data_IF_615693267430
#
_entry.id   IF_615693267430
#
_cell.length_a   1.000
_cell.length_b   1.000
_cell.length_c   1.000
_cell.angle_alpha   90.00
_cell.angle_beta   90.00
_cell.angle_gamma   90.00
#
_symmetry.space_group_name_H-M   'P 1'
#
loop_
_entity.id
_entity.type
_entity.pdbx_description
1 polymer ?
#
# COMPACT_ATOMS: atom_id res chain seq x y z
N UNK A 1 -19.05 -6.03 1.68
CA UNK A 1 -20.30 -6.19 2.64
C UNK A 1 -20.98 -4.69 3.29
N UNK A 2 -22.00 -5.08 3.19
CA UNK A 2 -22.87 -3.38 3.77
C UNK A 2 -22.49 -3.13 5.06
N UNK A 3 -22.76 -2.51 5.64
CA UNK A 3 -22.54 -1.50 7.41
C UNK A 3 -23.92 -2.92 8.05
N UNK A 4 -24.68 -3.13 7.59
CA UNK A 4 -25.79 -3.75 8.22
C UNK A 4 -25.38 -5.17 8.43
N UNK A 5 -24.76 -5.73 7.61
CA UNK A 5 -24.11 -7.06 7.50
C UNK A 5 -22.95 -7.37 8.33
N UNK A 6 -22.48 -6.09 8.30
CA UNK A 6 -20.97 -6.07 9.41
C UNK A 6 -21.56 -6.10 10.53
N UNK A 7 -22.64 -5.61 10.74
CA UNK A 7 -22.50 -4.88 12.48
C UNK A 7 -23.59 -6.77 12.88
N UNK A 8 -24.06 -7.51 12.08
CA UNK A 8 -24.72 -8.81 12.09
C UNK A 8 -23.92 -9.61 12.93
N UNK A 9 -22.65 -9.75 12.20
CA UNK A 9 -21.16 -10.32 12.36
C UNK A 9 -20.29 -10.01 13.35
N UNK A 10 -20.53 -8.70 13.24
CA UNK A 10 -19.72 -8.14 14.18
C UNK A 10 -19.89 -7.11 15.89
N UNK A 11 -20.96 -7.47 16.04
CA UNK A 11 -21.48 -6.55 17.03
C UNK A 11 -21.37 -7.06 18.42
N UNK A 12 -21.00 -8.58 18.68
CA UNK A 12 -20.42 -9.01 20.11
C UNK A 12 -19.29 -9.82 19.79
N UNK A 13 -18.31 -9.12 21.08
CA UNK A 13 -16.87 -10.31 21.05
C UNK A 13 -17.44 -12.04 20.57
N UNK A 14 -18.23 -12.30 20.78
CA UNK A 14 -18.78 -13.90 21.02
C UNK A 14 -18.93 -14.19 18.93
N UNK A 15 -19.76 -13.09 18.46
CA UNK A 15 -19.91 -13.52 17.46
C UNK A 15 -18.96 -13.02 16.10
N UNK A 16 -18.09 -12.42 16.94
CA UNK A 16 -17.09 -11.58 16.35
C UNK A 16 -15.71 -12.60 15.78
N UNK A 17 -15.52 -13.41 17.61
CA UNK A 17 -14.61 -14.53 17.17
C UNK A 17 -15.02 -15.49 16.32
N UNK A 18 -15.85 -16.24 16.42
CA UNK A 18 -16.99 -17.00 15.64
C UNK A 18 -16.86 -16.64 14.07
N UNK A 19 -17.16 -15.96 13.55
CA UNK A 19 -16.85 -15.31 12.37
C UNK A 19 -15.40 -15.54 11.82
N UNK A 20 -14.59 -14.91 12.63
CA UNK A 20 -12.77 -15.13 12.40
C UNK A 20 -12.49 -16.32 12.88
N UNK A 21 -13.37 -17.24 12.93
CA UNK A 21 -13.01 -18.97 13.30
C UNK A 21 -13.22 -19.57 12.46
N UNK A 22 -14.47 -18.89 11.59
CA UNK A 22 -15.19 -20.01 10.51
C UNK A 22 -14.49 -19.24 9.37
N UNK A 23 -14.24 -18.06 9.36
CA UNK A 23 -12.94 -17.93 8.09
C UNK A 23 -11.72 -18.29 8.10
N UNK A 24 -11.21 -18.82 9.22
CA UNK A 24 -9.76 -19.21 9.30
C UNK A 24 -8.60 -18.19 9.79
N UNK A 25 -9.25 -16.70 10.18
CA UNK A 25 -8.62 -16.02 11.09
C UNK A 25 -8.06 -16.08 11.96
N UNK A 26 -8.87 -16.59 12.78
CA UNK A 26 -8.40 -17.38 13.95
C UNK A 26 -8.67 -18.87 14.42
N UNK A 27 -7.94 -19.44 15.33
CA UNK A 27 -7.45 -20.85 15.20
C UNK A 27 -9.30 -21.17 16.00
N UNK A 28 -9.52 -22.02 15.84
CA UNK A 28 -10.93 -22.86 16.65
C UNK A 28 -10.26 -23.75 17.73
N UNK A 29 -9.29 -24.39 17.28
CA UNK A 29 -8.95 -25.69 18.67
C UNK A 29 -7.68 -25.28 18.55
N UNK A 30 -6.97 -25.27 20.23
CA UNK A 30 -5.54 -25.06 20.33
C UNK A 30 -4.73 -26.55 21.39
N UNK A 31 -3.41 -26.75 21.39
CA UNK A 31 -3.39 -27.72 22.46
C UNK A 31 -2.64 -26.53 23.41
N UNK A 32 -2.57 -27.06 24.83
CA UNK A 32 -1.60 -26.08 26.23
C UNK A 32 -0.34 -26.39 25.86
N UNK A 33 -0.01 -24.55 25.67
CA UNK A 33 1.18 -25.01 25.97
C UNK A 33 2.81 -25.35 27.04
N UNK A 34 2.14 -25.83 28.01
CA UNK A 34 2.67 -26.38 29.44
C UNK A 34 2.19 -28.03 28.72
N UNK A 35 1.50 -28.30 28.75
CA UNK A 35 1.49 -29.96 28.71
C UNK A 35 0.93 -30.57 27.71
N UNK A 36 0.12 -30.05 26.51
CA UNK A 36 0.26 -30.51 25.20
C UNK A 36 -1.80 -31.23 24.74
N UNK A 37 -2.34 -31.09 26.18
CA UNK A 37 -3.91 -31.47 26.10
C UNK A 37 -4.48 -30.35 25.18
N UNK A 38 -5.53 -31.04 24.55
CA UNK A 38 -6.53 -29.62 24.47
C UNK A 38 -6.79 -29.11 25.57
N UNK A 39 -7.38 -27.98 25.20
CA UNK A 39 -7.75 -26.29 26.05
C UNK A 39 -9.12 -25.93 25.42
N UNK A 40 -9.64 -25.66 26.22
CA UNK A 40 -11.57 -25.24 25.59
C UNK A 40 -11.17 -24.08 25.66
N UNK A 41 -12.24 -23.17 25.01
CA UNK A 41 -12.83 -21.65 24.74
C UNK A 41 -14.09 -21.40 25.82
N UNK A 42 -13.17 -20.59 26.55
CA UNK A 42 -14.45 -19.49 27.58
C UNK A 42 -14.28 -18.11 27.51
N UNK A 43 -15.47 -17.94 27.82
CA UNK A 43 -15.77 -16.47 28.50
C UNK A 43 -14.49 -15.52 30.10
N UNK A 44 -13.97 -14.80 29.76
CA UNK A 44 -12.91 -14.40 30.72
C UNK A 44 -13.94 -13.08 31.00
N UNK A 45 -14.31 -12.51 32.23
CA UNK A 45 -14.23 -10.77 32.24
C UNK A 45 -12.81 -10.34 32.80
N UNK A 46 -11.92 -9.21 32.30
CA UNK A 46 -11.46 -8.73 32.89
C UNK A 46 -11.55 -7.63 33.03
N UNK A 47 -11.36 -6.82 33.81
CA UNK A 47 -11.81 -5.17 34.06
C UNK A 47 -12.92 -4.93 33.45
N UNK A 48 -14.24 -5.32 33.33
CA UNK A 48 -15.27 -5.55 33.11
C UNK A 48 -15.78 -5.73 31.82
N UNK A 49 -14.17 -6.17 30.81
CA UNK A 49 -14.35 -6.34 29.09
C UNK A 49 -14.57 -8.07 29.60
N UNK A 50 -15.44 -8.42 28.35
CA UNK A 50 -15.94 -10.09 28.44
C UNK A 50 -14.36 -10.30 26.95
N UNK A 51 -13.54 -11.16 27.68
CA UNK A 51 -12.79 -11.35 26.32
C UNK A 51 -13.03 -13.22 26.05
N UNK A 52 -12.64 -13.22 24.70
CA UNK A 52 -12.74 -15.27 24.64
C UNK A 52 -11.31 -15.55 25.20
N UNK A 53 -11.31 -16.44 25.97
CA UNK A 53 -9.80 -17.15 25.96
C UNK A 53 -9.80 -18.63 25.82
N UNK A 54 -8.63 -19.08 25.42
CA UNK A 54 -8.73 -20.83 25.53
C UNK A 54 -8.33 -21.38 27.40
N UNK A 55 -8.35 -22.04 27.67
CA UNK A 55 -7.97 -22.84 28.88
C UNK A 55 -8.03 -24.22 29.33
N UNK A 56 -6.61 -24.46 29.96
CA UNK A 56 -6.13 -25.75 30.04
C UNK A 56 -7.04 -26.06 31.43
N UNK A 57 -7.49 -26.98 31.69
CA UNK A 57 -8.57 -27.93 32.71
C UNK A 57 -7.81 -28.60 32.73
N UNK A 58 -6.73 -29.75 32.30
CA UNK A 58 -5.54 -30.31 33.47
C UNK A 58 -5.17 -30.27 34.53
N UNK A 59 -5.16 -30.46 35.83
CA UNK A 59 -4.97 -29.92 37.25
C UNK A 59 -3.58 -30.36 37.05
N UNK A 60 -2.84 -28.92 37.64
CA UNK A 60 -0.84 -28.57 37.60
C UNK A 60 -1.05 -27.45 36.30
N UNK A 61 -1.87 -27.33 35.19
CA UNK A 61 -1.46 -26.79 34.03
C UNK A 61 -2.13 -25.99 33.92
N UNK A 62 -3.25 -25.64 34.71
CA UNK A 62 -4.33 -24.47 34.08
C UNK A 62 -4.25 -22.93 33.74
N UNK A 63 -3.36 -23.13 32.66
CA UNK A 63 -3.24 -22.10 31.99
C UNK A 63 -4.03 -21.49 31.45
N UNK A 64 -4.32 -20.08 30.47
CA UNK A 64 -4.58 -19.35 29.75
C UNK A 64 -4.27 -18.65 28.64
N UNK A 65 -4.95 -19.14 27.15
CA UNK A 65 -4.06 -18.76 25.90
C UNK A 65 -5.40 -17.80 25.44
N UNK A 66 -4.60 -16.60 25.43
CA UNK A 66 -5.43 -15.38 24.04
C UNK A 66 -5.70 -16.09 22.55
N UNK A 67 -7.29 -15.88 22.21
CA UNK A 67 -7.54 -16.62 20.97
C UNK A 67 -6.81 -15.89 19.46
N UNK A 68 -6.13 -14.80 19.93
CA UNK A 68 -4.66 -13.83 19.18
C UNK A 68 -4.03 -14.45 18.73
N UNK A 69 -3.18 -14.63 19.30
CA UNK A 69 -2.14 -15.47 19.42
C UNK A 69 -1.81 -15.95 18.38
N UNK A 70 -2.25 -16.10 17.42
CA UNK A 70 -1.92 -17.81 15.77
C UNK A 70 -2.39 -16.20 15.02
N UNK A 71 -2.26 -15.05 15.03
CA UNK A 71 -2.43 -14.02 13.75
C UNK A 71 -2.18 -12.51 14.50
N UNK A 72 -0.68 -12.54 13.58
CA UNK A 72 0.10 -11.39 14.11
C UNK A 72 -0.54 -9.59 14.21
N UNK A 73 -1.92 -9.30 13.50
CA UNK A 73 -2.44 -8.83 13.42
C UNK A 73 -3.34 -8.45 14.32
N UNK A 74 -3.61 -9.51 15.24
CA UNK A 74 -4.72 -9.07 16.46
C UNK A 74 -3.65 -8.82 17.42
N UNK A 75 -2.37 -9.08 17.15
CA UNK A 75 -1.55 -9.36 18.18
C UNK A 75 -0.63 -8.13 18.57
N UNK A 76 -0.73 -6.71 18.25
CA UNK A 76 0.48 -6.12 18.19
C UNK A 76 0.94 -6.23 19.27
N UNK A 77 2.39 -6.60 19.11
CA UNK A 77 3.38 -6.38 20.54
C UNK A 77 4.35 -4.95 20.01
N UNK A 78 4.23 -4.89 21.19
CA UNK A 78 5.27 -3.68 21.35
C UNK A 78 6.92 -3.83 21.19
N UNK A 79 7.43 -3.06 20.86
CA UNK A 79 8.90 -3.06 21.07
C UNK A 79 9.39 -3.94 22.43
N UNK A 80 8.65 -4.51 23.25
CA UNK A 80 9.40 -5.35 24.41
C UNK A 80 8.28 -6.62 24.30
N UNK A 81 7.74 -6.83 23.25
CA UNK A 81 7.11 -8.37 23.00
C UNK A 81 5.61 -8.46 23.47
N UNK A 82 5.40 -7.21 23.67
CA UNK A 82 4.21 -7.70 24.93
C UNK A 82 2.98 -7.18 23.84
N UNK A 83 1.40 -7.38 23.90
CA UNK A 83 0.26 -7.62 23.08
C UNK A 83 -0.76 -6.98 23.98
N UNK A 84 -0.21 -5.28 23.97
CA UNK A 84 -1.24 -4.91 24.71
C UNK A 84 -2.19 -3.86 24.21
N UNK A 85 -2.95 -4.01 23.40
CA UNK A 85 -4.35 -3.72 22.64
C UNK A 85 -5.47 -3.79 23.71
N UNK A 86 -5.64 -2.88 23.94
CA UNK A 86 -7.30 -2.41 25.25
C UNK A 86 -7.94 -2.66 23.94
N UNK A 87 -7.96 -3.00 22.78
CA UNK A 87 -9.53 -3.09 22.11
C UNK A 87 -10.21 -4.57 22.43
N UNK A 88 -10.98 -4.84 21.95
CA UNK A 88 -11.59 -5.70 21.82
C UNK A 88 -11.84 -6.05 20.33
N UNK A 89 -12.06 -7.66 19.54
CA UNK A 89 -11.66 -7.89 18.23
C UNK A 89 -13.18 -7.19 17.42
N UNK A 90 -14.16 -7.50 18.31
CA UNK A 90 -15.42 -6.50 17.40
C UNK A 90 -14.97 -4.86 17.18
N UNK A 91 -14.30 -4.20 18.53
CA UNK A 91 -13.96 -2.84 18.20
C UNK A 91 -12.48 -2.18 17.02
N UNK A 92 -11.89 -3.78 16.83
CA UNK A 92 -10.61 -3.92 15.73
C UNK A 92 -11.46 -3.85 14.68
N UNK A 93 -12.69 -5.03 14.25
CA UNK A 93 -13.04 -4.97 12.88
C UNK A 93 -14.22 -4.01 12.80
N UNK A 94 -14.54 -3.14 13.72
CA UNK A 94 -14.81 -1.69 13.11
C UNK A 94 -14.36 -0.71 12.60
N UNK A 95 -12.65 -0.72 13.24
CA UNK A 95 -11.85 0.23 12.69
C UNK A 95 -11.26 -0.44 11.12
N UNK A 96 -10.92 -1.41 10.61
CA UNK A 96 -10.57 -2.10 10.18
C UNK A 96 -11.86 -1.94 9.05
N UNK A 97 -13.03 -2.35 9.34
CA UNK A 97 -14.34 -1.81 7.98
C UNK A 97 -14.54 -0.42 7.92
N UNK A 98 -13.90 0.60 8.59
CA UNK A 98 -14.14 1.84 8.22
C UNK A 98 -12.73 2.47 7.33
N UNK A 99 -11.35 1.81 7.45
CA UNK A 99 -10.17 2.24 6.86
C UNK A 99 -10.64 1.34 5.21
N UNK A 100 -11.33 0.43 5.22
CA UNK A 100 -11.94 -0.52 3.93
C UNK A 100 -12.22 0.23 3.06
N UNK A 101 -13.21 0.51 4.04
CA UNK A 101 -14.45 1.75 3.09
C UNK A 101 -14.12 3.23 2.62
N UNK A 102 -12.93 3.42 2.93
CA UNK A 102 -12.19 4.62 2.78
C UNK A 102 -12.52 5.88 3.33
N UNK A 103 -13.35 5.60 4.88
CA UNK A 103 -13.25 6.62 5.86
C UNK A 103 -12.03 7.35 6.30
N UNK A 104 -12.23 8.90 6.19
CA UNK A 104 -11.37 9.45 6.75
C UNK A 104 -10.67 9.23 8.38
N UNK A 105 -9.47 9.52 9.28
CA UNK A 105 -9.34 9.46 10.09
C UNK A 105 -10.03 10.44 10.93
N UNK A 106 -10.42 11.84 10.64
CA UNK A 106 -11.32 12.48 11.73
C UNK A 106 -12.70 12.03 11.65
N UNK A 107 -13.33 11.22 10.57
CA UNK A 107 -14.66 10.34 10.40
C UNK A 107 -14.29 9.34 11.82
N UNK A 108 -13.87 8.74 11.22
CA UNK A 108 -13.24 7.09 12.18
C UNK A 108 -13.30 7.70 14.10
N UNK A 109 -12.27 8.45 13.65
CA UNK A 109 -12.20 9.13 15.51
C UNK A 109 -13.84 9.36 16.03
N UNK A 110 -14.97 10.65 15.05
CA UNK A 110 -15.95 10.56 15.59
C UNK A 110 -16.72 9.86 15.47
N UNK A 111 -16.71 8.70 14.96
CA UNK A 111 -17.51 7.04 14.71
C UNK A 111 -16.89 6.58 15.94
N UNK A 112 -16.05 5.89 16.15
CA UNK A 112 -15.50 5.11 17.31
C UNK A 112 -15.76 5.67 18.73
N UNK A 113 -14.81 7.27 18.98
CA UNK A 113 -14.63 8.12 20.54
C UNK A 113 -12.94 7.39 20.60
N UNK A 114 -12.70 7.16 19.56
CA UNK A 114 -11.40 6.35 20.02
C UNK A 114 -9.97 7.33 20.05
N UNK A 115 -9.05 7.82 20.55
CA UNK A 115 -7.97 8.82 20.34
C UNK A 115 -7.37 8.60 18.68
N UNK A 116 -6.99 9.74 18.02
CA UNK A 116 -5.95 9.84 17.18
C UNK A 116 -4.84 8.98 17.15
N UNK A 117 -4.10 8.81 17.64
CA UNK A 117 -2.95 8.00 17.95
C UNK A 117 -3.28 6.47 17.73
N UNK A 118 -4.56 6.13 18.17
CA UNK A 118 -5.22 4.49 18.33
C UNK A 118 -5.41 4.45 17.01
N UNK A 119 -6.00 5.22 16.42
CA UNK A 119 -6.81 4.98 15.15
C UNK A 119 -5.86 5.00 13.78
N UNK A 120 -4.44 5.71 13.64
CA UNK A 120 -3.56 6.05 13.16
C UNK A 120 -2.66 4.32 13.16
N UNK A 121 -2.27 4.36 14.37
CA UNK A 121 -2.22 2.94 14.71
C UNK A 121 -2.83 1.75 13.85
N UNK A 122 -4.07 1.18 14.25
CA UNK A 122 -4.67 0.29 13.30
C UNK A 122 -4.98 0.92 11.92
N UNK A 123 -4.89 2.03 11.25
CA UNK A 123 -5.12 2.56 9.96
C UNK A 123 -3.86 2.17 8.80
N UNK A 124 -2.13 1.93 10.07
CA UNK A 124 -1.46 1.67 9.64
C UNK A 124 -0.83 0.32 9.26
N UNK A 125 -1.22 -0.58 10.69
CA UNK A 125 -1.41 -1.60 10.45
C UNK A 125 -2.40 -2.54 9.32
N UNK A 126 -3.36 -1.71 8.81
CA UNK A 126 -4.38 -2.41 7.89
C UNK A 126 -3.52 -2.07 6.50
N UNK A 127 -2.95 -1.01 6.63
CA UNK A 127 -1.76 -0.73 5.46
C UNK A 127 -0.36 -1.41 5.36
N UNK A 128 -0.13 -2.56 6.52
CA UNK A 128 0.84 -3.33 6.21
C UNK A 128 0.68 -4.67 5.14
N UNK A 129 -1.16 -4.85 5.23
CA UNK A 129 -1.45 -5.87 4.27
C UNK A 129 -0.95 -5.47 2.32
N UNK A 130 -1.46 -4.45 2.16
CA UNK A 130 -1.15 -4.37 0.96
C UNK A 130 0.10 -3.88 0.28
N UNK A 131 1.07 -3.51 1.79
CA UNK A 131 2.88 -3.19 1.40
C UNK A 131 3.36 -4.61 1.65
N UNK A 132 2.91 -5.53 2.34
CA UNK A 132 3.08 -6.79 2.01
C UNK A 132 2.83 -7.41 0.81
N UNK A 133 1.63 -7.74 0.12
CA UNK A 133 1.51 -7.99 -1.24
C UNK A 133 2.04 -7.41 -2.12
N UNK A 134 2.56 -5.98 -2.22
CA UNK A 134 2.94 -5.61 -3.25
C UNK A 134 4.38 -5.72 -3.30
N UNK A 135 5.47 -5.96 -1.74
CA UNK A 135 6.48 -6.47 -1.84
C UNK A 135 6.68 -8.41 -2.71
N UNK A 136 6.23 -8.76 -2.38
CA UNK A 136 5.78 -10.47 -2.73
C UNK A 136 5.40 -10.46 -4.32
N UNK A 137 4.76 -9.25 -5.07
CA UNK A 137 3.99 -8.94 -6.95
C UNK A 137 5.69 -9.93 -7.10
N UNK A 138 4.62 -10.45 -8.50
CA UNK A 138 5.71 -10.49 -9.55
C UNK A 138 5.66 -9.46 -10.38
N UNK A 139 6.36 -9.68 -11.24
CA UNK A 139 7.02 -8.96 -12.50
C UNK A 139 5.51 -9.20 -12.92
N UNK A 140 5.31 -7.81 -13.69
CA UNK A 140 4.12 -8.04 -14.92
C UNK A 140 4.22 -7.76 -16.61
N UNK A 141 3.20 -8.30 -17.26
CA UNK A 141 3.47 -7.86 -18.79
C UNK A 141 4.37 -9.27 -19.17
N UNK A 142 4.52 -9.14 -20.40
CA UNK A 142 4.61 -10.93 -21.23
C UNK A 142 4.72 -11.05 -22.83
N UNK A 143 4.47 -11.91 -23.57
CA UNK A 143 5.23 -11.56 -24.61
C UNK A 143 3.46 -11.55 -25.07
N UNK A 144 3.18 -10.35 -26.04
CA UNK A 144 1.91 -9.62 -26.59
C UNK A 144 1.24 -8.45 -25.40
N UNK A 145 2.17 -8.41 -24.71
CA UNK A 145 1.08 -7.46 -23.51
C UNK A 145 2.19 -5.99 -23.60
N UNK A 146 0.95 -5.08 -23.61
CA UNK A 146 1.97 -3.97 -23.63
C UNK A 146 2.03 -3.15 -22.03
N UNK A 147 3.10 -2.95 -21.79
CA UNK A 147 3.43 -1.76 -20.41
C UNK A 147 3.65 -0.55 -20.94
N UNK A 148 2.71 1.00 -19.98
CA UNK A 148 3.17 2.28 -20.03
C UNK A 148 3.88 2.36 -18.86
N UNK A 149 4.88 3.40 -19.16
CA UNK A 149 5.78 3.99 -18.71
C UNK A 149 5.90 5.25 -18.41
N UNK A 150 5.78 6.26 -17.22
CA UNK A 150 5.94 7.39 -17.37
C UNK A 150 6.46 7.95 -15.88
N UNK A 151 6.87 9.19 -15.81
CA UNK A 151 7.29 9.82 -14.88
C UNK A 151 6.78 11.44 -14.08
N UNK A 152 6.39 11.32 -12.85
CA UNK A 152 5.69 12.26 -12.43
C UNK A 152 6.52 12.51 -10.97
N UNK A 153 6.83 13.66 -11.05
CA UNK A 153 6.91 14.75 -9.65
C UNK A 153 5.68 15.05 -9.26
N UNK A 154 5.33 14.60 -8.22
CA UNK A 154 4.26 14.11 -6.98
C UNK A 154 4.46 15.07 -5.98
N UNK A 155 4.21 16.56 -6.42
CA UNK A 155 3.75 17.52 -5.29
C UNK A 155 2.20 18.35 -5.28
N UNK A 156 2.68 19.26 -3.99
CA UNK A 156 1.04 20.59 -3.73
C UNK A 156 0.90 21.19 -4.83
N UNK A 157 -0.17 21.06 -5.44
CA UNK A 157 -0.76 22.27 -5.96
C UNK A 157 -0.69 23.42 -5.53
N UNK A 158 -0.56 24.48 -6.25
CA UNK A 158 -0.10 25.64 -5.54
C UNK A 158 -1.00 26.66 -5.50
N UNK A 159 -1.51 27.67 -4.59
CA UNK A 159 -3.10 28.34 -4.59
C UNK A 159 -2.62 28.97 -5.71
N UNK A 160 -3.66 28.78 -6.24
CA UNK A 160 -3.70 29.83 -7.67
C UNK A 160 -2.97 29.32 -8.79
N UNK A 161 -2.07 28.85 -8.96
CA UNK A 161 -0.81 28.63 -9.70
C UNK A 161 0.39 29.87 -9.92
N UNK A 162 0.06 30.33 -8.62
CA UNK A 162 1.17 31.87 -8.38
C UNK A 162 1.90 31.76 -7.51
N UNK A 163 3.30 32.41 -7.49
CA UNK A 163 4.41 32.05 -6.67
C UNK A 163 5.96 31.79 -7.14
N UNK A 164 7.23 32.44 -6.79
CA UNK A 164 8.56 31.92 -7.17
C UNK A 164 8.29 30.40 -6.71
N UNK A 165 9.54 30.00 -7.55
CA UNK A 165 10.11 28.27 -7.57
C UNK A 165 11.35 28.37 -6.74
N UNK A 166 11.77 26.97 -6.54
CA UNK A 166 13.03 26.79 -6.13
C UNK A 166 13.17 25.39 -6.26
N UNK A 167 15.01 25.48 -7.01
CA UNK A 167 15.47 24.48 -7.64
C UNK A 167 15.29 22.96 -7.91
N UNK A 168 15.06 22.30 -7.11
CA UNK A 168 13.72 21.12 -7.38
C UNK A 168 12.68 21.15 -8.50
N UNK A 169 12.28 22.52 -8.56
CA UNK A 169 11.70 22.86 -9.53
C UNK A 169 11.76 23.28 -10.74
N UNK A 170 13.22 23.32 -11.21
CA UNK A 170 13.45 23.48 -12.23
C UNK A 170 14.30 22.58 -13.97
N UNK A 171 13.56 22.56 -14.66
CA UNK A 171 14.47 21.61 -15.55
C UNK A 171 16.07 21.84 -16.08
N UNK A 172 16.95 20.87 -16.20
CA UNK A 172 18.30 20.93 -16.33
C UNK A 172 18.68 21.66 -17.44
N UNK A 173 18.47 22.39 -18.25
CA UNK A 173 18.93 23.33 -19.21
C UNK A 173 19.59 24.37 -19.42
N UNK A 174 19.74 24.87 -18.31
CA UNK A 174 20.07 26.26 -17.74
C UNK A 174 21.36 26.16 -16.60
N UNK A 175 22.18 25.31 -16.10
CA UNK A 175 23.43 25.14 -15.65
C UNK A 175 24.52 25.48 -16.29
N UNK A 176 25.04 26.54 -16.69
CA UNK A 176 26.32 26.30 -16.78
C UNK A 176 27.29 26.21 -15.82
N UNK A 177 28.26 25.64 -15.81
CA UNK A 177 29.26 25.28 -14.74
C UNK A 177 29.91 26.76 -14.98
N UNK A 178 30.09 27.38 -14.01
CA UNK A 178 31.43 27.69 -13.25
C UNK A 178 31.88 27.74 -11.87
N UNK A 179 33.17 27.22 -12.16
CA UNK A 179 34.22 26.96 -10.99
C UNK A 179 34.64 28.66 -10.44
N UNK A 180 34.24 28.24 -8.81
CA UNK A 180 34.84 29.31 -8.17
C UNK A 180 34.17 30.24 -7.17
N UNK A 181 34.06 30.43 -6.61
CA UNK A 181 34.50 31.36 -5.38
C UNK A 181 33.53 32.73 -5.02
N UNK A 182 33.49 32.92 -3.96
CA UNK A 182 32.66 34.12 -2.91
C UNK A 182 31.42 34.33 -3.05
N UNK A 183 30.42 34.68 -1.70
CA UNK A 183 29.58 34.54 -1.51
C UNK A 183 29.60 35.98 -1.37
N UNK A 184 28.06 36.42 -2.69
CA UNK A 184 27.69 37.99 -2.25
C UNK A 184 26.39 37.78 -1.90
N UNK A 185 25.93 38.35 -0.99
CA UNK A 185 24.32 38.78 0.20
C UNK A 185 24.02 39.40 -1.26
N UNK A 186 22.59 38.17 -2.01
CA UNK A 186 21.57 38.58 -2.51
C UNK A 186 20.55 37.64 -2.07
N UNK A 187 19.46 38.20 -2.02
CA UNK A 187 17.80 37.49 -1.46
C UNK A 187 17.39 36.29 -3.04
N UNK A 188 18.30 35.25 -3.31
CA UNK A 188 18.26 34.39 -4.07
C UNK A 188 18.26 33.01 -3.15
N UNK A 189 17.07 32.90 -2.72
CA UNK A 189 16.92 31.36 -1.82
C UNK A 189 17.47 30.21 -2.48
N UNK A 190 18.15 29.36 -1.59
CA UNK A 190 18.48 27.83 -2.31
C UNK A 190 17.21 27.01 -2.73
N UNK A 191 17.29 26.42 -3.23
CA UNK A 191 16.11 26.23 -4.28
C UNK A 191 15.85 24.12 -3.99
N UNK A 192 14.65 24.14 -3.90
CA UNK A 192 13.74 22.99 -3.01
C UNK A 192 13.97 21.37 -3.86
N UNK A 193 14.23 20.60 -3.09
CA UNK A 193 13.56 18.93 -3.55
C UNK A 193 12.11 18.54 -2.86
N UNK A 194 11.92 17.23 -3.74
CA UNK A 194 10.85 16.62 -3.36
C UNK A 194 11.02 15.35 -4.25
N UNK A 195 10.11 13.91 -3.90
CA UNK A 195 10.27 12.71 -4.57
C UNK A 195 9.83 13.13 -6.41
N UNK A 196 10.48 11.87 -7.18
CA UNK A 196 10.42 11.91 -8.17
C UNK A 196 9.15 10.31 -8.29
N UNK A 197 8.56 10.03 -9.03
CA UNK A 197 7.60 8.92 -9.15
C UNK A 197 7.75 8.47 -10.54
N UNK A 198 7.93 6.95 -10.42
CA UNK A 198 8.16 6.05 -11.94
C UNK A 198 6.75 5.82 -11.50
N UNK A 199 6.05 5.61 -12.87
CA UNK A 199 4.80 5.05 -12.90
C UNK A 199 4.19 3.80 -14.22
N UNK A 200 4.30 2.54 -13.77
CA UNK A 200 4.20 1.66 -14.49
C UNK A 200 2.57 1.28 -14.68
N UNK A 201 1.90 1.39 -15.65
CA UNK A 201 0.64 0.11 -15.94
C UNK A 201 0.57 -0.71 -17.00
N UNK A 202 -0.17 -1.79 -16.70
CA UNK A 202 -0.60 -2.50 -17.97
C UNK A 202 -2.11 -3.13 -17.51
N UNK A 203 -2.64 -3.79 -18.55
CA UNK A 203 -4.10 -4.19 -18.29
C UNK A 203 -4.15 -5.69 -18.10
N UNK A 204 -4.47 -6.61 -17.32
CA UNK A 204 -4.83 -7.55 -17.22
C UNK A 204 -5.96 -8.42 -17.67
N UNK A 205 -5.62 -9.47 -17.95
CA UNK A 205 -6.58 -10.65 -18.99
C UNK A 205 -8.18 -10.49 -18.42
N UNK A 206 -8.16 -10.06 -16.91
CA UNK A 206 -9.48 -9.99 -17.10
C UNK A 206 -10.05 -8.06 -17.02
N UNK A 207 -9.02 -7.64 -17.35
CA UNK A 207 -9.24 -5.51 -17.75
C UNK A 207 -9.35 -4.91 -16.62
N UNK A 208 -8.55 -5.22 -15.59
CA UNK A 208 -8.12 -4.45 -14.70
C UNK A 208 -7.17 -4.24 -15.09
N UNK A 209 -6.82 -2.63 -14.13
CA UNK A 209 -5.27 -2.39 -14.54
C UNK A 209 -4.55 -2.39 -13.48
N UNK A 210 -3.59 -2.87 -13.98
CA UNK A 210 -2.35 -3.41 -12.81
C UNK A 210 -1.36 -2.11 -12.71
N UNK A 211 -1.25 -0.58 -11.85
CA UNK A 211 -0.97 0.09 -11.73
C UNK A 211 0.15 0.68 -10.43
N UNK A 212 1.36 0.68 -11.07
CA UNK A 212 2.56 0.35 -10.04
C UNK A 212 3.00 1.98 -9.50
N UNK A 213 3.92 2.51 -8.87
CA UNK A 213 4.35 3.37 -8.33
C UNK A 213 5.54 3.72 -7.63
N UNK A 214 6.64 3.99 -8.19
CA UNK A 214 7.81 3.64 -7.10
C UNK A 214 8.52 5.22 -6.64
N UNK A 215 8.64 5.87 -5.38
CA UNK A 215 9.56 6.59 -5.34
C UNK A 215 11.19 6.42 -5.43
N UNK A 216 11.62 7.55 -6.30
CA UNK A 216 13.18 7.46 -6.73
C UNK A 216 13.60 8.73 -6.50
N UNK A 217 14.67 8.82 -5.83
CA UNK A 217 15.69 9.84 -6.01
C UNK A 217 16.08 10.52 -6.70
N UNK A 218 16.10 9.91 -7.77
CA UNK A 218 16.83 9.98 -9.44
C UNK A 218 15.94 9.48 -10.54
N UNK A 219 15.39 10.21 -11.00
CA UNK A 219 14.79 9.43 -12.76
C UNK A 219 15.97 10.02 -13.40
N UNK A 220 16.87 8.76 -13.56
CA UNK A 220 18.17 8.74 -14.84
C UNK A 220 17.86 7.02 -15.60
N UNK A 221 18.94 6.81 -16.37
CA UNK A 221 18.77 6.01 -17.41
C UNK A 221 18.97 4.99 -16.53
N UNK A 222 19.85 4.76 -15.71
CA UNK A 222 20.16 3.43 -14.77
C UNK A 222 19.05 3.25 -13.42
N UNK A 223 18.37 4.18 -13.03
CA UNK A 223 17.14 4.06 -12.20
C UNK A 223 15.82 3.27 -13.03
N UNK A 224 15.48 4.02 -13.99
CA UNK A 224 14.56 3.40 -15.34
C UNK A 224 14.49 2.20 -15.86
N UNK A 225 15.87 1.80 -16.60
CA UNK A 225 16.23 0.63 -16.86
C UNK A 225 16.49 -0.54 -15.77
N UNK A 226 16.59 -0.34 -14.59
CA UNK A 226 16.82 -1.19 -13.48
C UNK A 226 14.88 -1.36 -12.76
N UNK A 227 14.06 -0.56 -12.77
CA UNK A 227 12.89 -0.48 -12.59
C UNK A 227 11.95 -1.52 -13.49
N UNK A 228 12.20 -1.21 -14.75
CA UNK A 228 11.48 -1.89 -15.78
C UNK A 228 12.52 -3.15 -15.66
N UNK A 229 13.63 -3.66 -15.68
CA UNK A 229 14.28 -5.50 -15.93
C UNK A 229 13.58 -5.89 -14.73
N UNK A 230 13.07 -5.36 -13.44
CA UNK A 230 12.83 -5.80 -12.03
C UNK A 230 11.31 -6.20 -12.12
N UNK A 231 10.32 -5.24 -12.95
CA UNK A 231 8.94 -5.00 -12.79
C UNK A 231 8.43 -5.53 -13.93
N UNK A 232 9.01 -6.06 -15.22
CA UNK A 232 8.53 -6.07 -16.58
C UNK A 232 8.91 -7.03 -16.95
N UNK A 233 8.07 -8.39 -17.53
CA UNK A 233 8.43 -9.93 -17.69
C UNK A 233 9.16 -9.49 -19.21
N UNK A 234 10.53 -10.43 -19.69
CA UNK A 234 10.96 -10.37 -20.78
C UNK A 234 9.80 -10.30 -22.16
N UNK A 235 10.46 -9.84 -23.40
CA UNK A 235 8.79 -10.01 -24.49
C UNK A 235 7.94 -9.11 -24.05
N UNK A 236 8.01 -8.13 -23.18
CA UNK A 236 7.41 -7.10 -23.06
C UNK A 236 7.47 -5.92 -24.10
N UNK A 237 6.06 -5.11 -25.14
CA UNK A 237 6.29 -4.29 -25.40
C UNK A 237 6.19 -3.06 -24.41
N UNK A 238 7.09 -2.14 -24.00
CA UNK A 238 7.14 -0.97 -23.03
C UNK A 238 6.80 -0.17 -24.09
N UNK A 239 5.85 0.62 -23.51
CA UNK A 239 5.35 2.35 -24.36
C UNK A 239 6.19 3.14 -23.08
N UNK A 240 6.83 3.94 -23.50
CA UNK A 240 7.51 5.43 -23.08
C UNK A 240 6.97 6.81 -23.93
N UNK A 241 7.52 8.00 -22.87
CA UNK A 241 7.54 9.02 -24.10
C UNK A 241 9.12 9.19 -24.48
N UNK A 242 9.41 10.47 -25.60
CA UNK A 242 9.94 9.69 -26.28
C UNK A 242 11.66 10.59 -25.30
N UNK A 243 11.52 10.41 -24.27
CA UNK A 243 12.43 11.20 -23.20
C UNK A 243 14.33 10.06 -22.92
N UNK A 244 14.91 10.99 -23.06
CA UNK A 244 15.98 10.80 -23.23
C UNK A 244 16.40 8.99 -22.63
N UNK A 245 15.88 9.86 -21.32
CA UNK A 245 16.62 8.17 -19.97
C UNK A 245 16.22 6.88 -21.02
N UNK A 246 15.11 7.08 -21.62
CA UNK A 246 14.80 5.22 -22.01
C UNK A 246 15.23 4.63 -23.17
N UNK A 247 16.21 5.57 -24.02
CA UNK A 247 17.35 5.41 -24.83
C UNK A 247 18.24 4.07 -24.55
N UNK A 248 18.06 3.15 -25.45
CA UNK A 248 18.79 1.77 -25.33
C UNK A 248 18.19 0.97 -24.13
N UNK A 249 16.66 1.15 -24.27
CA UNK A 249 16.15 -0.07 -23.89
C UNK A 249 16.27 -1.19 -24.50
N UNK A 250 15.55 -1.20 -25.94
CA UNK A 250 15.98 -2.49 -26.72
C UNK A 250 16.83 -2.96 -26.83
N UNK A 251 18.23 -1.99 -26.88
CA UNK A 251 19.62 -2.98 -27.02
C UNK A 251 19.92 -3.67 -25.98
N UNK A 252 19.15 -3.80 -24.76
CA UNK A 252 19.25 -4.63 -23.54
C UNK A 252 18.45 -6.22 -23.77
N UNK A 253 17.87 -6.32 -25.18
CA UNK A 253 17.03 -7.34 -26.05
C UNK A 253 16.37 -7.99 -24.81
N UNK A 254 16.07 -7.42 -23.88
CA UNK A 254 14.78 -8.27 -22.93
C UNK A 254 13.42 -7.81 -23.30
N UNK A 255 13.27 -6.24 -23.87
CA UNK A 255 11.69 -5.87 -24.54
C UNK A 255 12.06 -5.06 -25.73
N UNK A 256 10.53 -5.27 -26.29
CA UNK A 256 10.67 -4.03 -27.62
C UNK A 256 9.78 -2.68 -26.72
N UNK A 257 11.00 -1.70 -27.16
CA UNK A 257 10.59 -0.40 -26.78
C UNK A 257 10.34 0.45 -27.82
N UNK A 258 9.08 0.70 -27.52
CA UNK A 258 8.16 1.97 -28.43
C UNK A 258 8.08 3.02 -27.97
N UNK A 259 7.91 4.25 -28.62
CA UNK A 259 8.45 5.79 -27.85
C UNK A 259 7.24 6.18 -28.78
N UNK A 260 6.49 7.67 -28.26
CA UNK A 260 5.66 8.40 -28.85
C UNK A 260 6.21 9.86 -28.41
N UNK A 261 6.16 10.37 -29.74
CA UNK A 261 6.71 11.73 -29.52
C UNK A 261 5.31 12.82 -28.94
N UNK A 262 5.03 13.28 -28.15
CA UNK A 262 3.72 14.28 -27.90
C UNK A 262 3.68 15.54 -28.10
N UNK A 263 5.12 16.38 -28.86
CA UNK A 263 5.06 17.62 -29.55
C UNK A 263 4.50 17.21 -30.74
N UNK A 264 4.22 16.00 -31.32
CA UNK A 264 4.03 15.50 -33.16
C UNK A 264 2.51 14.85 -32.92
N UNK A 265 2.54 13.50 -32.05
CA UNK A 265 1.43 12.83 -31.76
C UNK A 265 0.98 12.66 -30.69
N UNK A 266 -0.22 12.25 -30.30
CA UNK A 266 -0.76 11.92 -29.22
C UNK A 266 -0.90 10.12 -29.35
N UNK A 267 -0.52 9.61 -30.45
CA UNK A 267 -0.29 8.27 -30.69
C UNK A 267 0.21 7.86 -32.06
N UNK A 268 1.56 6.89 -31.91
CA UNK A 268 2.21 7.07 -32.52
C UNK A 268 1.78 6.01 -33.83
N UNK A 269 1.25 6.99 -35.29
CA UNK A 269 1.03 6.24 -36.30
C UNK A 269 1.58 4.77 -37.17
N UNK A 270 2.60 4.43 -36.93
CA UNK A 270 3.52 3.98 -37.14
C UNK A 270 3.33 2.72 -36.38
N UNK A 271 3.77 3.13 -35.19
CA UNK A 271 3.78 1.43 -34.01
C UNK A 271 2.41 1.62 -33.18
N UNK A 272 1.57 2.71 -33.33
CA UNK A 272 0.12 2.61 -32.15
C UNK A 272 0.42 3.13 -30.48
N UNK A 273 1.96 3.16 -30.61
CA UNK A 273 3.14 3.59 -29.29
C UNK A 273 1.94 4.96 -28.04
N UNK A 274 1.77 4.98 -26.91
CA UNK A 274 0.83 6.08 -26.51
C UNK A 274 1.49 5.35 -24.81
N UNK A 275 1.32 6.58 -24.24
CA UNK A 275 1.16 6.30 -22.80
C UNK A 275 0.03 7.11 -22.28
N UNK A 276 -1.19 7.63 -22.70
CA UNK A 276 -2.11 8.16 -22.25
C UNK A 276 -2.86 7.53 -20.72
N UNK A 277 -3.00 5.80 -20.29
CA UNK A 277 -3.40 5.22 -19.96
C UNK A 277 -2.59 5.51 -18.46
N UNK A 278 -0.92 5.62 -18.12
CA UNK A 278 -0.19 6.22 -17.24
C UNK A 278 -0.53 7.70 -16.98
N UNK A 279 -0.75 8.13 -18.29
CA UNK A 279 -1.04 10.02 -18.16
C UNK A 279 -1.86 10.05 -17.01
N UNK A 280 -3.50 9.12 -17.53
CA UNK A 280 -5.00 9.43 -16.85
C UNK A 280 -4.60 8.86 -15.46
N UNK A 281 -3.82 8.18 -15.11
CA UNK A 281 -3.43 7.52 -13.09
C UNK A 281 -2.53 8.39 -12.35
N UNK A 282 -1.72 9.84 -12.89
CA UNK A 282 -1.42 10.79 -12.24
C UNK A 282 -2.77 11.44 -11.60
N UNK A 283 -3.72 11.56 -11.93
CA UNK A 283 -4.50 12.91 -11.51
C UNK A 283 -5.48 11.79 -10.21
N UNK A 284 -5.74 10.94 -10.24
CA UNK A 284 -6.31 10.51 -9.18
C UNK A 284 -5.25 9.92 -7.98
N UNK A 285 -4.42 9.68 -8.23
CA UNK A 285 -3.46 9.43 -7.63
C UNK A 285 -2.48 11.10 -6.58
N UNK A 286 -2.45 11.95 -7.37
CA UNK A 286 -2.49 13.08 -6.54
C UNK A 286 -3.59 14.12 -6.25
N UNK A 287 -4.65 13.78 -6.63
CA UNK A 287 -6.10 14.15 -5.93
C UNK A 287 -5.80 13.24 -4.08
N UNK A 288 -5.34 12.25 -4.52
CA UNK A 288 -5.48 11.10 -3.49
C UNK A 288 -4.82 11.70 -2.22
N UNK A 289 -3.06 11.78 -2.76
CA UNK A 289 -2.02 11.88 -1.67
C UNK A 289 -1.67 13.42 -1.51
N UNK A 290 -1.34 14.35 -2.30
CA UNK A 290 -2.00 15.97 -2.40
C UNK A 290 -3.10 16.74 -1.57
N UNK A 291 -4.02 16.14 -2.20
CA UNK A 291 -5.13 16.84 -1.62
C UNK A 291 -5.93 16.36 -0.71
N UNK A 292 -6.40 15.41 -0.65
CA UNK A 292 -7.36 14.58 0.33
C UNK A 292 -6.19 14.32 1.31
N UNK A 293 -5.28 14.17 1.63
CA UNK A 293 -4.22 13.93 2.35
C UNK A 293 -3.70 14.90 2.87
N UNK A 294 -3.18 15.81 2.57
CA UNK A 294 -2.66 17.48 2.41
C UNK A 294 -1.03 17.08 2.44
N UNK A 295 -0.40 16.06 1.76
CA UNK A 295 0.69 15.16 1.31
C UNK A 295 0.92 14.16 2.36
N UNK A 296 2.33 13.76 2.23
CA UNK A 296 2.91 13.18 3.06
C UNK A 296 4.42 13.34 3.31
N UNK A 297 4.90 12.07 4.56
CA UNK A 297 6.40 12.49 4.73
C UNK A 297 6.45 11.13 3.58
N UNK A 298 7.73 11.05 3.31
CA UNK A 298 8.75 10.89 2.31
C UNK A 298 8.96 9.02 2.90
N UNK A 299 9.16 8.99 4.06
CA UNK A 299 9.25 7.55 5.06
C UNK A 299 7.53 6.33 4.37
N UNK A 300 6.30 7.58 4.39
CA UNK A 300 5.04 6.85 4.55
C UNK A 300 4.64 6.44 2.76
N UNK A 301 5.42 7.30 1.64
CA UNK A 301 4.81 7.55 0.37
C UNK A 301 4.65 6.35 -0.33
N UNK A 302 5.71 5.35 0.35
CA UNK A 302 5.89 3.98 -0.57
C UNK A 302 4.82 3.28 0.06
N UNK A 303 4.58 3.63 1.47
CA UNK A 303 3.22 2.53 2.04
C UNK A 303 1.89 2.85 1.35
N UNK A 304 2.21 4.22 1.08
CA UNK A 304 0.40 4.80 0.33
C UNK A 304 0.39 4.42 -0.96
N UNK A 305 1.19 4.49 -1.81
CA UNK A 305 1.33 3.66 -3.28
C UNK A 305 1.08 2.38 -3.48
N UNK A 306 2.00 1.58 -2.71
CA UNK A 306 1.14 -0.02 -2.15
C UNK A 306 -0.29 -0.10 -1.91
N UNK A 307 -0.81 0.82 -0.45
CA UNK A 307 -1.93 1.26 -0.72
C UNK A 307 -3.14 1.43 -1.65
N UNK A 308 -2.68 2.43 -2.64
CA UNK A 308 -3.17 2.75 -4.10
C UNK A 308 -3.67 1.53 -4.81
N UNK A 309 -2.56 0.98 -5.18
CA UNK A 309 -2.03 -0.15 -5.91
C UNK A 309 -3.17 -1.27 -5.71
N UNK A 310 -3.29 -1.67 -4.17
CA UNK A 310 -4.43 -2.54 -3.80
C UNK A 310 -5.46 -2.30 -4.12
N UNK A 311 -5.85 -0.95 -3.57
CA UNK A 311 -7.36 -0.59 -4.21
C UNK A 311 -7.69 -0.49 -5.66
N UNK A 312 -6.73 -0.20 -6.35
CA UNK A 312 -7.02 -0.29 -7.95
C UNK A 312 -6.96 -1.84 -8.50
N UNK A 313 -6.49 -2.99 -7.81
CA UNK A 313 -6.63 -4.19 -8.10
C UNK A 313 -7.95 -4.62 -7.44
N UNK A 314 -8.14 -4.37 -6.49
CA UNK A 314 -10.04 -4.54 -5.59
C UNK A 314 -10.88 -3.90 -5.64
N UNK A 315 -11.41 -3.82 -6.98
CA UNK A 315 -12.55 -3.09 -6.95
C UNK A 315 -13.77 -3.22 -7.17
N UNK A 316 -14.15 -4.60 -6.40
CA UNK A 316 -15.36 -5.74 -6.68
C UNK A 316 -16.39 -4.85 -5.21
N UNK A 317 -17.32 -5.04 -5.61
CA UNK A 317 -18.23 -5.00 -4.40
C UNK A 317 -18.43 -5.24 -3.03
N UNK A 318 -17.71 -6.11 -3.03
CA UNK A 318 -16.97 -6.98 -1.88
C UNK A 318 -15.18 -6.99 -1.42
N UNK A 319 -15.23 -5.54 -1.39
CA UNK A 319 -13.79 -5.19 -1.20
C UNK A 319 -13.58 -5.35 0.21
N UNK A 320 -14.03 -5.62 1.60
CA UNK A 320 -14.32 -6.08 2.80
C UNK A 320 -13.29 -7.34 3.18
N UNK A 321 -14.13 -8.26 1.86
CA UNK A 321 -13.72 -10.24 1.82
C UNK A 321 -12.55 -9.98 1.42
N UNK A 322 -12.40 -9.21 0.06
CA UNK A 322 -10.84 -9.44 -0.24
C UNK A 322 -9.52 -8.81 0.52
N UNK A 323 -10.31 -7.75 1.28
CA UNK A 323 -9.34 -7.86 2.83
C UNK A 323 -8.76 -8.36 3.79
N UNK A 324 -10.24 -9.58 3.95
CA UNK A 324 -9.95 -10.54 5.14
C UNK A 324 -8.78 -11.81 4.21
N UNK A 325 -9.16 -12.07 3.27
CA UNK A 325 -8.64 -13.23 2.53
C UNK A 325 -7.36 -12.40 2.35
N UNK A 326 -6.68 -11.46 2.42
CA UNK A 326 -5.29 -10.64 1.98
C UNK A 326 -4.98 -10.53 3.36
N UNK A 327 -5.81 -10.21 4.54
CA UNK A 327 -4.92 -10.45 5.73
C UNK A 327 -4.71 -12.01 6.34
N UNK A 328 -5.33 -12.80 5.89
CA UNK A 328 -5.71 -14.18 5.95
C UNK A 328 -3.92 -14.97 5.50
N UNK A 329 -3.75 -14.53 4.21
CA UNK A 329 -2.47 -14.86 3.57
C UNK A 329 -1.35 -13.79 3.81
N UNK A 330 -1.46 -12.49 4.71
CA UNK A 330 -0.34 -11.89 5.19
C UNK A 330 -0.32 -12.23 6.58
N UNK A 331 -0.63 -12.88 7.35
CA UNK A 331 -0.63 -13.10 9.03
C UNK A 331 -1.17 -14.18 9.37
N UNK A 332 -1.78 -15.39 8.87
CA UNK A 332 -2.53 -16.52 9.37
C UNK A 332 -1.44 -18.02 9.32
N UNK A 333 -0.25 -17.94 8.27
CA UNK A 333 0.55 -18.69 8.39
C UNK A 333 0.20 -19.96 7.70
N UNK A 334 -0.14 -19.96 6.13
CA UNK A 334 0.45 -20.90 5.64
C UNK A 334 2.40 -20.92 5.13
N UNK A 335 2.88 -21.55 5.49
CA UNK A 335 3.51 -22.87 4.59
C UNK A 335 4.18 -22.15 3.16
N UNK A 336 5.61 -22.41 2.81
CA UNK A 336 6.28 -22.30 2.08
C UNK A 336 7.25 -20.98 1.82
N UNK A 337 8.05 -20.96 2.62
CA UNK A 337 9.52 -20.49 2.35
C UNK A 337 9.86 -21.83 2.01
N UNK A 338 11.25 -22.33 1.31
CA UNK A 338 11.79 -23.29 1.04
C UNK A 338 12.99 -23.04 1.85
#
# INVERSE_FOLDING_TARGET
MLVKEFYKNFLTEESTVKYLQDYGLLPCAKQCHKCGSEVKQYQRNYRGKIREVFRCKKKGYQTTQSVRNNNSFFTYLDANGRCNSGLSLSEIMEIVYFWVTENQLVQIIKFTGRSKNTICDWMNLCRDIPVRLFNKRQPFGGPGQIVQIDECLLRGARKNNKGRFRLADLKAAVIPRQEDEEDTNRNYGRRIGGPWVVGLCCVLENGLIDARFFVVEKRNKETLHRIIKNEVLPGTTVHSDSWLGYKGLSEKGYHVHETVNHSNNFVDPETGANTQRIESLWRPLRLKIVKKMCGTNEDLLDRYLAEYWWRGLNKTDNIFDAFLRDMKLCFVDNFLDP
#
